data_IF_876772115559
#
_entry.id   IF_876772115559
#
_cell.length_a   1.000
_cell.length_b   1.000
_cell.length_c   1.000
_cell.angle_alpha   90.00
_cell.angle_beta   90.00
_cell.angle_gamma   90.00
#
_symmetry.space_group_name_H-M   'P 1'
#
loop_
_entity.id
_entity.type
_entity.pdbx_description
1 polymer ?
#
# COMPACT_ATOMS: atom_id res chain seq x y z
N UNK A 1 0.96 8.94 -4.60
CA UNK A 1 2.15 8.20 -5.78
C UNK A 1 2.29 9.52 -6.84
N UNK A 2 3.26 9.54 -6.96
CA UNK A 2 3.86 10.71 -8.18
C UNK A 2 2.71 11.17 -9.34
N UNK A 3 2.35 11.87 -9.88
CA UNK A 3 1.36 11.82 -11.18
C UNK A 3 2.46 11.46 -12.08
N UNK A 4 1.91 10.60 -13.06
CA UNK A 4 2.92 10.55 -14.45
C UNK A 4 3.52 11.93 -15.40
N UNK A 5 2.54 12.68 -15.30
CA UNK A 5 3.31 14.05 -16.02
C UNK A 5 4.45 15.10 -15.09
N UNK A 6 4.46 14.31 -14.08
CA UNK A 6 5.45 14.66 -12.97
C UNK A 6 6.65 14.24 -12.85
N UNK A 7 6.58 12.77 -13.09
CA UNK A 7 7.90 12.46 -12.93
C UNK A 7 9.01 12.41 -13.62
N UNK A 8 9.11 13.39 -14.72
CA UNK A 8 10.03 13.73 -15.27
C UNK A 8 11.39 14.90 -14.77
N UNK A 9 10.10 15.19 -13.50
CA UNK A 9 10.82 16.86 -12.81
C UNK A 9 11.39 16.06 -11.76
N UNK A 10 11.73 14.95 -10.94
CA UNK A 10 11.99 14.31 -9.65
C UNK A 10 13.36 12.80 -10.20
N UNK A 11 14.10 12.66 -9.36
CA UNK A 11 14.97 11.47 -9.23
C UNK A 11 14.84 11.16 -7.78
N UNK A 12 15.49 9.94 -7.83
CA UNK A 12 15.86 9.44 -6.34
C UNK A 12 17.10 9.54 -6.30
N UNK A 13 17.25 9.19 -5.01
CA UNK A 13 18.95 9.25 -3.96
C UNK A 13 19.44 8.06 -4.29
N UNK A 14 20.54 7.65 -4.86
CA UNK A 14 20.88 6.09 -4.68
C UNK A 14 22.43 6.32 -4.21
N UNK A 15 23.35 5.15 -3.54
CA UNK A 15 24.12 4.89 -3.18
C UNK A 15 25.51 5.57 -3.75
N UNK A 16 25.31 5.25 -4.99
CA UNK A 16 25.64 5.58 -6.82
C UNK A 16 25.53 6.84 -7.45
N UNK A 17 24.52 7.61 -7.08
CA UNK A 17 24.19 8.99 -7.12
C UNK A 17 22.51 9.10 -7.38
N UNK A 18 22.33 9.75 -8.76
CA UNK A 18 20.79 9.93 -8.67
C UNK A 18 19.73 8.58 -10.19
N UNK A 19 18.69 8.85 -10.05
CA UNK A 19 18.47 7.69 -11.02
C UNK A 19 16.97 8.58 -11.28
N UNK A 20 16.06 7.89 -12.32
CA UNK A 20 15.21 8.35 -12.24
C UNK A 20 13.70 7.80 -11.73
N UNK A 21 12.29 8.56 -11.35
CA UNK A 21 11.82 7.48 -10.69
C UNK A 21 11.11 6.39 -10.78
N UNK A 22 11.34 6.12 -11.97
CA UNK A 22 10.68 4.70 -12.28
C UNK A 22 11.86 3.14 -12.16
N UNK A 23 12.85 3.73 -11.50
CA UNK A 23 13.98 2.63 -11.46
C UNK A 23 14.37 2.37 -9.92
N UNK A 24 13.32 2.72 -9.01
CA UNK A 24 12.95 2.26 -7.39
C UNK A 24 13.22 0.77 -6.74
N UNK A 25 13.10 -0.02 -8.13
CA UNK A 25 13.50 -1.12 -7.35
C UNK A 25 15.38 -1.89 -7.16
N UNK A 26 16.03 -0.44 -8.35
CA UNK A 26 17.33 -0.58 -8.41
C UNK A 26 17.68 0.85 -7.70
N UNK A 27 17.07 1.29 -7.25
CA UNK A 27 17.22 2.68 -6.53
C UNK A 27 16.45 2.80 -5.39
N UNK A 28 16.74 2.65 -4.09
CA UNK A 28 16.30 2.35 -2.85
C UNK A 28 16.76 2.47 -2.23
N UNK A 29 16.75 3.55 -0.74
CA UNK A 29 17.28 3.35 0.22
C UNK A 29 17.36 2.18 1.25
N UNK A 30 16.56 0.94 1.11
CA UNK A 30 15.74 -0.21 1.72
C UNK A 30 14.64 -0.68 1.51
N UNK A 31 14.49 -1.96 1.39
CA UNK A 31 13.26 -2.75 1.26
C UNK A 31 12.48 -2.94 2.58
N UNK A 32 11.48 -2.30 2.44
CA UNK A 32 10.80 -2.52 3.87
C UNK A 32 9.59 -3.37 3.61
N UNK A 33 9.13 -4.33 4.73
CA UNK A 33 7.76 -5.19 4.63
C UNK A 33 6.80 -4.46 4.17
N UNK A 34 5.69 -4.97 3.50
CA UNK A 34 4.34 -4.07 3.88
C UNK A 34 3.84 -4.04 5.45
N UNK A 35 2.75 -2.96 5.39
CA UNK A 35 1.59 -2.81 6.47
C UNK A 35 0.94 -4.01 6.81
N UNK A 36 1.15 -4.38 8.48
CA UNK A 36 0.46 -6.19 8.82
C UNK A 36 -0.77 -5.55 9.84
N UNK A 37 -1.43 -6.34 9.57
CA UNK A 37 -2.76 -6.24 10.87
C UNK A 37 -2.13 -7.06 12.18
N UNK A 38 -2.04 -6.62 13.13
CA UNK A 38 -1.71 -7.03 14.77
C UNK A 38 -2.96 -7.73 15.65
N UNK A 39 -2.69 -8.96 16.29
CA UNK A 39 -3.52 -9.38 16.90
C UNK A 39 -2.97 -9.94 18.57
N UNK A 40 -3.79 -9.77 19.15
CA UNK A 40 -2.74 -10.18 20.29
C UNK A 40 -2.66 -11.27 20.43
N UNK A 41 -1.39 -11.78 21.46
CA UNK A 41 -0.56 -13.32 20.88
C UNK A 41 -1.25 -13.96 21.94
N UNK A 42 -2.42 -13.69 22.92
CA UNK A 42 -3.12 -14.67 23.65
C UNK A 42 -4.45 -14.75 23.05
N UNK A 43 -5.57 -15.85 22.75
CA UNK A 43 -6.94 -15.39 22.37
C UNK A 43 -7.01 -14.31 21.43
N UNK A 44 -5.56 -14.42 20.25
CA UNK A 44 -6.11 -12.86 19.39
C UNK A 44 -7.43 -13.32 18.63
N UNK A 45 -7.97 -14.01 18.49
CA UNK A 45 -9.13 -14.12 17.26
C UNK A 45 -8.48 -14.32 16.02
N UNK A 46 -6.80 -14.02 16.07
CA UNK A 46 -6.14 -13.82 14.38
C UNK A 46 -6.74 -14.63 13.00
N UNK A 47 -7.56 -15.76 13.29
CA UNK A 47 -8.17 -16.95 12.27
C UNK A 47 -9.64 -15.73 11.80
N UNK A 48 -10.26 -15.54 12.66
CA UNK A 48 -11.85 -14.77 12.58
C UNK A 48 -10.91 -13.23 11.99
N UNK A 49 -9.80 -12.42 12.66
CA UNK A 49 -9.17 -11.31 11.73
C UNK A 49 -9.30 -11.36 10.28
N UNK A 50 -8.44 -12.85 10.00
CA UNK A 50 -7.98 -13.38 8.25
C UNK A 50 -9.45 -13.37 7.83
N UNK A 51 -10.18 -14.17 8.03
CA UNK A 51 -11.84 -14.52 7.78
C UNK A 51 -12.40 -13.28 7.22
N UNK A 52 -12.61 -12.12 7.97
CA UNK A 52 -13.08 -11.26 8.18
C UNK A 52 -12.09 -9.91 6.67
N UNK A 53 -10.92 -10.29 6.92
CA UNK A 53 -10.39 -9.43 5.25
C UNK A 53 -10.12 -9.89 4.39
N UNK A 54 -10.01 -11.55 4.30
CA UNK A 54 -10.56 -12.45 3.21
C UNK A 54 -11.86 -11.86 2.54
N UNK A 55 -13.64 -12.04 3.61
CA UNK A 55 -14.54 -11.84 2.92
C UNK A 55 -14.50 -10.09 2.33
N UNK A 56 -13.75 -9.36 3.36
CA UNK A 56 -13.70 -8.03 2.81
C UNK A 56 -12.84 -7.78 1.39
N UNK A 57 -11.77 -8.58 0.83
CA UNK A 57 -11.61 -8.16 0.20
C UNK A 57 -12.28 -8.54 -1.21
N UNK A 58 -12.95 -9.58 -0.95
CA UNK A 58 -13.78 -10.51 -1.99
C UNK A 58 -14.41 -9.51 -2.28
N UNK A 59 -15.47 -8.66 -1.53
CA UNK A 59 -16.06 -8.35 -1.64
C UNK A 59 -16.45 -6.98 -1.94
N UNK A 60 -15.40 -6.26 -1.55
CA UNK A 60 -15.13 -4.46 -1.31
C UNK A 60 -13.69 -4.27 -1.80
N UNK A 61 -12.59 -5.45 -2.50
CA UNK A 61 -11.29 -4.79 -2.75
C UNK A 61 -11.65 -4.17 -4.07
N UNK A 62 -10.14 -4.04 -5.15
CA UNK A 62 -9.89 -3.43 -5.86
C UNK A 62 -10.68 -3.39 -6.80
N UNK A 63 -11.94 -3.12 -7.52
CA UNK A 63 -12.53 -3.15 -8.58
C UNK A 63 -13.98 -4.33 -8.25
N UNK A 64 -14.16 -4.40 -6.91
CA UNK A 64 -15.49 -5.60 -6.66
C UNK A 64 -16.18 -4.79 -6.83
N UNK A 65 -16.68 -3.74 -5.98
CA UNK A 65 -17.98 -3.07 -5.78
C UNK A 65 -17.85 -1.02 -5.72
N UNK A 66 -19.22 -0.46 -6.51
CA UNK A 66 -18.92 0.42 -6.25
C UNK A 66 -19.47 1.34 -5.36
N UNK A 67 -19.84 0.47 -4.29
CA UNK A 67 -20.88 1.09 -3.17
C UNK A 67 -19.99 1.27 -1.93
N UNK A 68 -18.77 0.21 -1.71
CA UNK A 68 -18.09 0.34 -0.62
C UNK A 68 -16.84 -0.01 -1.12
N UNK A 69 -15.52 0.53 -0.99
CA UNK A 69 -14.25 0.21 -1.41
C UNK A 69 -13.33 0.30 -0.24
N UNK A 70 -12.58 -1.13 0.03
CA UNK A 70 -11.59 -1.53 1.10
C UNK A 70 -10.65 -0.28 1.42
N UNK A 71 -10.01 0.20 0.27
CA UNK A 71 -8.41 0.76 -0.14
C UNK A 71 -8.82 2.19 -0.91
N UNK A 72 -9.90 2.58 -0.92
CA UNK A 72 -10.19 3.87 -0.87
C UNK A 72 -11.33 5.16 0.10
N UNK A 73 -12.13 6.02 -0.42
CA UNK A 73 -12.75 6.93 0.65
C UNK A 73 -12.95 8.24 -0.41
N UNK A 74 -14.59 8.58 0.08
CA UNK A 74 -14.32 9.88 -0.56
C UNK A 74 -14.75 10.61 0.90
N UNK A 75 -14.07 12.12 1.01
CA UNK A 75 -13.14 13.11 -0.09
C UNK A 75 -12.04 12.47 1.46
N UNK A 76 -10.57 12.37 0.78
CA UNK A 76 -9.42 11.84 1.70
C UNK A 76 -9.03 12.87 2.33
N UNK A 77 -7.81 12.65 3.31
CA UNK A 77 -6.78 12.43 3.89
C UNK A 77 -6.89 11.94 5.18
N UNK A 78 -6.63 10.60 5.59
CA UNK A 78 -5.92 10.22 7.13
C UNK A 78 -4.58 10.35 6.64
N UNK A 79 -3.75 11.51 7.57
CA UNK A 79 -2.29 11.93 7.15
C UNK A 79 -1.18 10.58 7.66
#
# INVERSE_FOLDING_TARGET
>A
NLPEKDQENYELLCQGGRRPVNEYKNCHLARVPSHAVVARSVDGKERLIWELLNKAQEHFGIGTSEDFKLFSSAPDKDP
#
